data_IF_136397036232
#
_entry.id   IF_136397036232
#
_cell.length_a   1.000
_cell.length_b   1.000
_cell.length_c   1.000
_cell.angle_alpha   90.00
_cell.angle_beta   90.00
_cell.angle_gamma   90.00
#
_symmetry.space_group_name_H-M   'P 1'
#
loop_
_entity.id
_entity.type
_entity.pdbx_description
1 polymer ?
#
# COMPACT_ATOMS: atom_id res chain seq x y z
N UNK A 1 -27.12 -46.26 -56.02
CA UNK A 1 -26.39 -47.06 -54.95
C UNK A 1 -25.16 -46.25 -54.30
N UNK A 2 -25.26 -46.21 -52.65
CA UNK A 2 -24.92 -45.25 -52.03
C UNK A 2 -23.31 -44.82 -52.29
N UNK A 3 -22.92 -44.05 -52.60
CA UNK A 3 -21.20 -43.52 -52.66
C UNK A 3 -21.31 -42.66 -51.13
N UNK A 4 -20.68 -42.93 -50.09
CA UNK A 4 -20.41 -42.46 -48.96
C UNK A 4 -19.12 -41.35 -48.94
N UNK A 5 -19.06 -39.98 -48.76
CA UNK A 5 -17.71 -39.48 -48.02
C UNK A 5 -18.24 -38.66 -47.03
N UNK A 6 -17.64 -39.46 -45.81
CA UNK A 6 -17.48 -38.46 -44.76
C UNK A 6 -16.96 -36.89 -44.68
N UNK A 7 -17.75 -36.02 -44.41
CA UNK A 7 -17.00 -34.95 -44.02
C UNK A 7 -17.41 -34.44 -42.69
N UNK A 8 -15.82 -34.52 -42.44
CA UNK A 8 -14.91 -34.56 -41.07
C UNK A 8 -15.40 -33.17 -40.54
N UNK A 9 -15.76 -33.05 -39.58
CA UNK A 9 -16.30 -31.64 -39.04
C UNK A 9 -14.96 -31.35 -38.04
N UNK A 10 -14.30 -30.08 -38.84
CA UNK A 10 -13.31 -29.59 -38.11
C UNK A 10 -13.72 -28.41 -37.36
N UNK A 11 -14.15 -29.13 -36.08
CA UNK A 11 -14.54 -27.98 -34.98
C UNK A 11 -13.42 -26.96 -34.81
N UNK A 12 -13.43 -25.43 -35.43
CA UNK A 12 -12.74 -24.51 -35.25
C UNK A 12 -12.68 -24.16 -33.60
N UNK A 13 -12.10 -24.49 -32.41
CA UNK A 13 -12.04 -23.06 -31.36
C UNK A 13 -11.20 -22.21 -31.33
N UNK A 14 -12.13 -21.04 -31.37
CA UNK A 14 -11.86 -19.55 -31.13
C UNK A 14 -10.80 -19.81 -29.91
N UNK A 15 -9.98 -19.47 -29.80
CA UNK A 15 -9.08 -18.81 -28.67
C UNK A 15 -9.65 -17.83 -28.56
N UNK A 16 -9.84 -17.19 -27.95
CA UNK A 16 -10.73 -15.92 -26.58
C UNK A 16 -9.56 -15.82 -25.89
N UNK A 17 -8.70 -15.06 -26.60
CA UNK A 17 -7.74 -14.35 -26.23
C UNK A 17 -8.30 -13.34 -25.23
N UNK A 18 -8.81 -13.44 -23.87
CA UNK A 18 -9.39 -12.78 -22.58
C UNK A 18 -7.76 -11.59 -22.48
N UNK A 19 -7.93 -10.45 -23.39
CA UNK A 19 -7.17 -9.16 -22.99
C UNK A 19 -7.90 -8.65 -21.96
N UNK A 20 -6.93 -9.37 -20.94
CA UNK A 20 -7.55 -8.14 -19.77
C UNK A 20 -7.49 -6.87 -19.78
N UNK A 21 -8.74 -6.16 -19.94
CA UNK A 21 -8.78 -4.79 -19.85
C UNK A 21 -7.36 -3.93 -18.69
N UNK A 22 -6.67 -3.63 -19.34
CA UNK A 22 -5.87 -2.89 -18.09
C UNK A 22 -6.83 -1.58 -17.83
N UNK A 23 -7.57 -1.59 -16.50
CA UNK A 23 -8.12 -0.17 -16.08
C UNK A 23 -7.11 0.75 -16.03
N UNK A 24 -7.47 1.41 -17.09
CA UNK A 24 -6.72 2.89 -16.64
C UNK A 24 -7.33 3.96 -15.51
N UNK A 25 -7.18 3.55 -14.41
CA UNK A 25 -7.77 4.40 -13.28
C UNK A 25 -7.42 5.45 -13.46
N UNK A 26 -8.63 6.50 -13.26
CA UNK A 26 -8.21 7.79 -13.26
C UNK A 26 -7.22 8.16 -12.47
N UNK A 27 -7.23 9.60 -12.46
CA UNK A 27 -6.60 10.10 -11.32
C UNK A 27 -7.01 9.51 -10.16
N UNK A 28 -6.04 8.17 -9.47
CA UNK A 28 -6.50 7.79 -7.97
C UNK A 28 -6.23 8.99 -7.12
N UNK A 29 -7.36 10.15 -6.66
CA UNK A 29 -7.23 11.01 -5.82
C UNK A 29 -6.77 9.85 -4.31
N UNK A 30 -5.61 10.04 -4.04
CA UNK A 30 -4.95 9.57 -2.99
C UNK A 30 -5.48 10.36 -1.42
N UNK A 31 -6.87 9.09 -1.39
CA UNK A 31 -6.65 9.58 0.03
C UNK A 31 -6.18 9.44 1.10
N UNK A 32 -5.59 10.58 1.83
CA UNK A 32 -4.60 10.48 2.79
C UNK A 32 -5.53 10.12 4.33
N UNK A 33 -5.42 8.56 4.39
CA UNK A 33 -5.51 8.73 5.61
C UNK A 33 -4.85 8.64 7.06
N UNK A 34 -3.69 8.88 6.80
CA UNK A 34 -2.56 9.34 7.51
C UNK A 34 -1.95 10.81 7.61
N UNK A 35 -1.26 11.59 8.26
CA UNK A 35 -0.39 12.47 8.33
C UNK A 35 0.73 12.34 9.45
N UNK A 36 2.08 13.38 8.83
CA UNK A 36 2.92 13.31 9.83
C UNK A 36 2.96 14.88 10.55
N UNK A 37 3.09 14.87 11.30
CA UNK A 37 3.81 16.32 12.19
C UNK A 37 4.53 16.32 11.53
N UNK A 38 5.30 17.36 11.30
CA UNK A 38 7.02 17.91 10.76
C UNK A 38 7.44 18.15 11.25
N UNK A 39 6.84 19.08 12.56
CA UNK A 39 7.62 19.40 13.89
C UNK A 39 8.19 18.18 14.83
N UNK A 40 7.43 17.38 14.89
CA UNK A 40 7.68 16.12 15.83
C UNK A 40 8.01 14.60 15.40
N UNK A 41 7.56 14.77 13.54
CA UNK A 41 7.82 13.29 13.15
C UNK A 41 6.56 12.53 13.56
N UNK A 42 5.97 12.88 14.60
CA UNK A 42 4.76 11.92 14.81
C UNK A 42 3.90 11.19 13.18
N UNK A 43 3.91 9.98 13.31
CA UNK A 43 2.79 9.55 12.10
C UNK A 43 1.80 9.30 12.95
N UNK A 44 0.16 9.87 12.47
CA UNK A 44 -0.96 9.70 12.84
C UNK A 44 -1.77 9.13 11.23
N UNK A 45 -2.53 7.88 11.93
CA UNK A 45 -3.98 7.73 11.24
C UNK A 45 -5.30 8.39 11.75
N UNK A 46 -6.14 9.39 10.83
CA UNK A 46 -7.40 9.48 11.13
C UNK A 46 -8.45 8.44 11.84
N UNK A 47 -8.45 8.84 13.06
CA UNK A 47 -9.44 8.09 13.45
C UNK A 47 -10.66 7.66 13.37
N UNK A 48 -11.10 8.09 12.49
CA UNK A 48 -12.44 8.00 11.51
C UNK A 48 -12.18 7.11 10.32
N UNK A 49 -10.40 6.50 9.91
CA UNK A 49 -10.45 5.91 8.38
C UNK A 49 -11.11 4.39 9.30
N UNK A 50 -10.97 4.11 8.09
CA UNK A 50 -11.29 2.53 7.93
C UNK A 50 -9.66 1.48 8.73
N UNK A 51 -9.63 0.47 9.33
CA UNK A 51 -8.47 -0.14 9.41
C UNK A 51 -8.07 -1.15 8.05
N UNK A 52 -6.68 -0.31 8.07
CA UNK A 52 -6.10 -0.73 6.50
C UNK A 52 -4.91 -1.44 7.16
N UNK A 53 -4.38 -1.96 5.56
CA UNK A 53 -2.74 -2.56 5.66
C UNK A 53 -2.12 -1.27 5.22
N UNK A 54 -2.33 -0.78 4.54
CA UNK A 54 -1.58 0.33 4.17
C UNK A 54 -2.00 1.67 4.19
N UNK A 55 -1.72 3.07 4.73
CA UNK A 55 -1.18 3.88 4.69
C UNK A 55 -0.91 5.22 3.98
N UNK A 56 -1.28 5.88 3.55
CA UNK A 56 -0.20 7.22 2.93
C UNK A 56 -0.61 8.66 3.26
N UNK A 57 0.91 8.65 3.41
CA UNK A 57 0.93 10.79 4.06
C UNK A 57 1.66 11.27 3.32
N UNK A 58 1.25 12.07 2.96
CA UNK A 58 2.55 13.14 2.52
C UNK A 58 3.82 14.07 3.42
N UNK A 59 4.46 14.05 2.69
CA UNK A 59 5.91 14.19 3.41
C UNK A 59 6.99 15.30 2.60
N UNK A 60 5.82 16.57 1.96
CA UNK A 60 6.68 17.35 0.96
C UNK A 60 7.20 18.50 1.96
N UNK A 61 6.79 18.56 3.40
CA UNK A 61 7.38 19.23 4.71
C UNK A 61 8.49 18.62 4.57
N UNK A 62 8.83 17.65 5.02
CA UNK A 62 10.36 16.94 5.75
C UNK A 62 11.14 16.60 4.10
N UNK A 63 12.33 17.81 4.18
CA UNK A 63 12.71 18.13 3.21
C UNK A 63 14.28 17.15 3.33
N UNK A 64 14.28 16.21 2.77
CA UNK A 64 15.12 14.94 2.15
C UNK A 64 16.27 15.01 1.39
N UNK A 65 17.51 15.34 1.69
CA UNK A 65 19.14 15.72 0.65
C UNK A 65 18.83 14.48 -0.04
N UNK A 66 18.61 13.37 0.08
CA UNK A 66 18.36 12.17 -0.73
C UNK A 66 17.28 10.89 -0.43
N UNK A 67 17.21 9.61 -0.98
CA UNK A 67 16.51 8.68 -0.80
C UNK A 67 16.69 7.62 0.96
N UNK A 68 18.21 7.57 1.20
CA UNK A 68 18.79 7.34 2.20
C UNK A 68 18.58 8.11 3.18
N UNK A 69 18.53 9.19 3.62
CA UNK A 69 18.32 10.07 4.39
C UNK A 69 16.82 9.97 4.87
N UNK A 70 16.13 9.97 3.60
CA UNK A 70 14.64 9.47 4.09
C UNK A 70 14.14 8.16 5.36
N UNK A 71 15.28 7.18 4.29
CA UNK A 71 15.07 5.62 4.70
C UNK A 71 15.52 5.65 6.30
N UNK A 72 16.90 6.61 6.65
CA UNK A 72 17.14 6.28 7.54
C UNK A 72 16.27 7.55 8.99
N UNK A 73 15.30 8.57 8.67
CA UNK A 73 14.49 8.97 9.17
C UNK A 73 13.74 8.44 9.68
N UNK A 74 12.62 7.62 9.01
CA UNK A 74 11.85 6.30 9.24
C UNK A 74 12.31 5.31 10.25
N UNK A 75 13.52 4.97 10.27
CA UNK A 75 14.34 3.78 10.60
C UNK A 75 13.50 3.34 12.19
N UNK A 76 13.28 4.16 12.92
CA UNK A 76 12.66 4.35 14.38
C UNK A 76 11.46 3.23 14.32
N UNK A 77 10.51 4.00 13.52
CA UNK A 77 8.99 3.52 13.36
C UNK A 77 9.50 1.87 12.79
N UNK A 78 10.44 1.39 12.17
CA UNK A 78 10.91 0.22 11.49
C UNK A 78 11.42 -0.84 12.37
N UNK A 79 11.82 -0.55 13.55
CA UNK A 79 12.78 -0.96 14.23
C UNK A 79 11.50 -1.92 15.31
N UNK A 80 10.08 -1.42 14.94
CA UNK A 80 8.65 -2.34 15.60
C UNK A 80 8.67 -3.32 13.72
N UNK A 81 8.69 -4.55 14.05
CA UNK A 81 8.45 -5.61 13.02
C UNK A 81 7.03 -5.76 12.48
N UNK A 82 6.20 -5.16 12.97
CA UNK A 82 5.27 -4.61 12.05
C UNK A 82 4.41 -3.17 11.35
N UNK A 83 5.82 -2.73 11.64
CA UNK A 83 5.69 -1.55 10.33
C UNK A 83 6.81 -1.31 9.73
N UNK A 84 6.20 -0.83 8.47
CA UNK A 84 7.36 -1.12 7.21
C UNK A 84 7.00 0.64 6.87
N UNK A 85 8.14 1.36 6.69
CA UNK A 85 7.51 2.86 5.57
C UNK A 85 8.49 2.77 4.90
N UNK A 86 7.98 3.06 3.10
CA UNK A 86 8.50 3.36 2.12
C UNK A 86 8.61 4.71 1.83
N UNK A 87 9.12 5.59 1.22
CA UNK A 87 9.24 7.03 0.68
C UNK A 87 9.36 7.19 -0.75
N UNK A 88 8.61 7.50 -1.64
CA UNK A 88 9.30 8.36 -2.94
C UNK A 88 9.66 9.77 -2.83
N UNK A 89 10.46 10.05 -2.93
CA UNK A 89 10.55 11.59 -3.21
C UNK A 89 10.62 12.19 -4.30
N UNK A 90 10.47 11.43 -5.03
CA UNK A 90 9.73 12.56 -6.81
C UNK A 90 8.41 13.11 -6.37
N UNK A 91 7.52 11.92 -5.62
CA UNK A 91 6.14 12.05 -5.67
C UNK A 91 6.10 12.80 -4.25
N UNK A 92 6.48 12.91 -3.79
CA UNK A 92 6.54 13.00 -2.02
C UNK A 92 5.68 12.57 -1.25
N UNK A 93 5.46 11.23 -1.28
CA UNK A 93 4.52 10.23 -0.70
C UNK A 93 4.97 9.14 0.14
N UNK A 94 4.93 9.16 1.26
CA UNK A 94 5.45 7.84 1.99
C UNK A 94 3.83 6.75 2.20
N UNK A 95 4.06 5.32 1.83
CA UNK A 95 3.62 4.12 2.05
C UNK A 95 4.27 3.87 3.78
N UNK A 96 3.19 3.32 4.35
CA UNK A 96 3.56 3.11 5.85
C UNK A 96 2.43 2.00 5.71
N UNK A 97 3.43 0.52 5.50
CA UNK A 97 2.35 -0.91 5.37
C UNK A 97 2.33 -1.22 6.77
N UNK A 98 1.30 -1.99 7.93
CA UNK A 98 1.09 -2.67 8.80
C UNK A 98 1.01 -3.86 8.63
N UNK A 99 1.84 -4.54 9.34
CA UNK A 99 1.77 -6.13 8.80
C UNK A 99 0.82 -7.04 9.70
N UNK A 100 -0.30 -7.13 9.10
CA UNK A 100 -0.95 -7.78 10.13
C UNK A 100 -1.04 -9.37 10.18
N UNK A 101 -0.34 -9.81 9.32
CA UNK A 101 0.11 -11.17 9.29
C UNK A 101 0.58 -11.33 11.23
N UNK A 102 1.52 -10.85 11.68
CA UNK A 102 2.16 -10.82 12.55
C UNK A 102 0.96 -10.50 14.08
N UNK A 103 0.07 -10.24 13.97
CA UNK A 103 -1.05 -9.38 15.18
C UNK A 103 -2.25 -9.84 14.93
N UNK A 104 -2.72 -10.98 13.46
CA UNK A 104 -3.78 -11.40 13.07
C UNK A 104 -4.90 -10.87 14.04
N UNK A 105 -4.48 -11.44 15.21
CA UNK A 105 -5.56 -11.58 16.78
C UNK A 105 -5.61 -10.72 17.74
N UNK A 106 -5.04 -9.61 17.24
CA UNK A 106 -5.14 -8.37 17.99
C UNK A 106 -6.07 -7.39 18.01
N UNK A 107 -7.21 -7.76 16.85
CA UNK A 107 -8.00 -6.56 16.40
C UNK A 107 -7.80 -5.20 16.45
N UNK A 108 -6.54 -4.64 16.24
CA UNK A 108 -5.84 -3.24 16.76
C UNK A 108 -7.11 -2.07 15.82
N UNK A 109 -7.55 -1.44 16.51
CA UNK A 109 -8.99 -0.14 16.00
C UNK A 109 -7.69 0.63 15.78
N UNK A 110 -7.78 1.36 14.85
CA UNK A 110 -7.05 2.70 14.77
C UNK A 110 -6.57 3.43 15.95
N UNK A 111 -7.24 3.75 16.76
CA UNK A 111 -6.85 4.26 17.86
C UNK A 111 -5.38 3.70 19.07
N UNK A 112 -5.58 2.15 18.58
CA UNK A 112 -4.07 1.24 18.68
C UNK A 112 -3.17 1.48 18.70
N UNK A 113 -3.05 1.68 16.54
CA UNK A 113 -1.91 1.69 16.16
C UNK A 113 -1.63 3.49 16.28
N UNK A 114 -2.36 4.44 16.40
CA UNK A 114 -2.11 5.55 17.10
C UNK A 114 -1.17 5.68 18.42
N UNK A 115 -1.59 5.01 19.32
CA UNK A 115 -0.62 3.95 19.79
C UNK A 115 0.47 3.65 19.83
N UNK A 116 0.72 3.12 19.17
CA UNK A 116 1.51 2.32 18.88
C UNK A 116 2.70 2.90 18.03
N UNK A 117 2.28 4.05 17.00
CA UNK A 117 2.80 4.62 16.58
C UNK A 117 3.39 5.69 17.41
N UNK A 118 3.01 6.41 17.96
CA UNK A 118 3.25 7.25 19.23
C UNK A 118 4.48 6.43 20.41
N UNK A 119 4.33 5.31 20.49
CA UNK A 119 5.88 4.99 20.63
C UNK A 119 6.47 4.55 20.29
N UNK A 120 6.71 3.96 18.93
CA UNK A 120 7.74 4.12 18.14
C UNK A 120 8.33 5.71 17.90
N UNK A 121 7.64 6.92 17.31
CA UNK A 121 8.52 8.07 17.50
C UNK A 121 9.14 8.42 19.04
N UNK A 122 8.85 7.95 20.16
CA UNK A 122 9.09 8.23 21.45
C UNK A 122 10.83 7.25 21.72
N UNK A 123 11.10 6.99 20.74
CA UNK A 123 12.34 5.72 20.32
C UNK A 123 12.93 6.38 19.51
N UNK A 124 12.84 7.42 18.67
CA UNK A 124 13.85 8.38 17.53
C UNK A 124 15.22 8.66 17.60
#
# INVERSE_FOLDING_TARGET
MKQVKSFLTILTVALLSLQSAEAKVGPSFVVHHASINVATGLISINANAPVLSTYTFDVSGLSFANQQAANDYFKHYTKHEYIAISVNLQTKVATMTLNYALIADMQLSVAKWNHVLQMANEHQ
#
